data_IF_055308315976
#
_entry.id   IF_055308315976
#
_cell.length_a   1.000
_cell.length_b   1.000
_cell.length_c   1.000
_cell.angle_alpha   90.00
_cell.angle_beta   90.00
_cell.angle_gamma   90.00
#
_symmetry.space_group_name_H-M   'P 1'
#
loop_
_entity.id
_entity.type
_entity.pdbx_description
1 polymer ?
#
# COMPACT_ATOMS: atom_id res chain seq x y z
N UNK A 1 16.49 -10.44 33.62
CA UNK A 1 15.51 -11.05 32.36
C UNK A 1 14.36 -10.40 32.03
N UNK A 2 13.89 -9.10 32.38
CA UNK A 2 12.73 -8.69 31.91
C UNK A 2 12.39 -7.89 30.86
N UNK A 3 13.71 -7.74 30.40
CA UNK A 3 13.48 -7.07 28.90
C UNK A 3 13.60 -7.88 27.44
N UNK A 4 13.71 -9.32 27.36
CA UNK A 4 13.48 -9.84 26.03
C UNK A 4 11.92 -9.76 25.88
N UNK A 5 10.97 -10.15 27.12
CA UNK A 5 9.77 -10.15 26.68
C UNK A 5 9.07 -8.63 25.98
N UNK A 6 9.57 -7.39 26.36
CA UNK A 6 9.55 -6.58 25.65
C UNK A 6 9.70 -6.60 24.12
N UNK A 7 10.59 -7.23 23.75
CA UNK A 7 11.39 -6.73 22.66
C UNK A 7 10.28 -7.94 21.56
N UNK A 8 10.26 -9.23 22.02
CA UNK A 8 8.99 -9.93 21.22
C UNK A 8 7.32 -9.48 21.46
N UNK A 9 6.71 -8.72 22.46
CA UNK A 9 5.71 -7.89 22.29
C UNK A 9 5.99 -7.07 21.25
N UNK A 10 6.96 -6.13 20.71
CA UNK A 10 6.91 -5.39 20.06
C UNK A 10 6.81 -5.96 18.60
N UNK A 11 7.32 -6.60 18.29
CA UNK A 11 7.83 -7.69 17.24
C UNK A 11 6.43 -8.08 16.54
N UNK A 12 6.26 -8.83 17.63
CA UNK A 12 4.80 -9.68 17.50
C UNK A 12 3.40 -8.64 16.72
N UNK A 13 3.61 -7.34 17.25
CA UNK A 13 2.71 -6.21 17.00
C UNK A 13 3.09 -5.75 15.34
N UNK A 14 4.39 -5.66 14.95
CA UNK A 14 4.99 -5.04 14.01
C UNK A 14 4.69 -5.95 12.67
N UNK A 15 4.61 -7.71 13.21
CA UNK A 15 3.83 -8.85 12.15
C UNK A 15 2.51 -8.49 12.02
N UNK A 16 1.81 -8.38 12.91
CA UNK A 16 0.11 -8.32 13.06
C UNK A 16 -0.26 -6.62 12.41
N UNK A 17 0.80 -5.76 12.24
CA UNK A 17 0.77 -4.27 11.38
C UNK A 17 0.70 -4.95 10.38
N UNK A 18 1.53 -5.41 9.87
CA UNK A 18 1.83 -5.99 8.17
C UNK A 18 0.67 -6.82 7.68
N UNK A 19 -0.26 -7.92 8.45
CA UNK A 19 -1.44 -8.23 8.26
C UNK A 19 -2.13 -7.60 7.22
N UNK A 20 -2.58 -6.35 7.75
CA UNK A 20 -3.26 -5.63 7.46
C UNK A 20 -3.37 -5.61 5.63
N UNK A 21 -2.15 -4.57 5.05
CA UNK A 21 -2.03 -4.28 3.97
C UNK A 21 -1.53 -5.59 2.89
N UNK A 22 -1.53 -6.98 3.64
CA UNK A 22 -1.10 -7.95 3.09
C UNK A 22 -2.19 -8.71 2.40
N UNK A 23 -3.79 -8.57 3.37
CA UNK A 23 -4.95 -8.78 2.47
C UNK A 23 -5.28 -8.57 1.36
N UNK A 24 -4.70 -7.45 0.96
CA UNK A 24 -5.26 -6.82 -0.10
C UNK A 24 -4.82 -7.12 -1.86
N UNK A 25 -3.24 -7.68 -1.12
CA UNK A 25 -2.17 -8.08 -2.32
C UNK A 25 -2.83 -9.49 -3.24
N UNK A 26 -3.26 -10.41 -2.67
CA UNK A 26 -4.24 -11.43 -3.29
C UNK A 26 -4.92 -11.11 -4.32
N UNK A 27 -6.00 -10.27 -4.12
CA UNK A 27 -7.14 -9.72 -5.36
C UNK A 27 -6.65 -8.85 -5.84
N UNK A 28 -5.44 -8.09 -5.67
CA UNK A 28 -5.15 -7.16 -6.61
C UNK A 28 -3.99 -8.02 -7.55
N UNK A 29 -3.75 -9.34 -7.12
CA UNK A 29 -2.32 -9.86 -8.12
C UNK A 29 -3.48 -10.77 -9.03
N UNK A 30 -4.73 -11.19 -8.50
CA UNK A 30 -5.50 -11.93 -9.49
C UNK A 30 -6.27 -11.12 -10.58
N UNK A 31 -6.62 -9.70 -10.27
CA UNK A 31 -7.02 -8.82 -11.10
C UNK A 31 -6.00 -8.17 -11.54
N UNK A 32 -4.56 -8.35 -11.46
CA UNK A 32 -4.07 -7.98 -12.68
C UNK A 32 -3.25 -9.18 -13.58
N UNK A 33 -3.11 -10.29 -12.70
CA UNK A 33 -2.86 -11.48 -13.57
C UNK A 33 -3.96 -12.02 -14.52
N UNK A 34 -5.20 -11.79 -14.66
CA UNK A 34 -6.30 -12.29 -15.23
C UNK A 34 -6.47 -10.83 -16.21
N UNK A 35 -6.73 -10.39 -16.17
CA UNK A 35 -6.90 -8.59 -16.75
C UNK A 35 -5.41 -8.73 -18.01
N UNK A 36 -4.35 -8.81 -17.41
CA UNK A 36 -3.35 -8.68 -18.46
C UNK A 36 -3.41 -10.16 -19.34
N UNK A 37 -3.52 -11.00 -19.20
CA UNK A 37 -4.02 -12.42 -20.00
C UNK A 37 -5.06 -12.16 -20.35
N UNK A 38 -5.86 -12.10 -20.21
CA UNK A 38 -7.27 -11.72 -21.21
C UNK A 38 -7.06 -10.78 -22.36
N UNK A 39 -6.45 -9.51 -21.88
CA UNK A 39 -6.19 -8.18 -22.79
C UNK A 39 -4.77 -8.30 -23.58
N UNK A 40 -4.34 -9.87 -23.65
CA UNK A 40 -2.90 -9.73 -24.87
C UNK A 40 -3.40 -10.05 -26.30
N UNK A 41 -3.13 -9.28 -27.09
CA UNK A 41 -3.26 -9.64 -28.83
C UNK A 41 -2.81 -10.97 -28.94
N UNK A 42 -2.09 -11.34 -28.67
CA UNK A 42 -1.75 -13.27 -29.10
C UNK A 42 -2.54 -14.21 -28.75
N UNK A 43 -3.38 -13.80 -27.52
CA UNK A 43 -4.70 -14.59 -26.02
C UNK A 43 -5.56 -14.48 -27.00
N UNK A 44 -6.22 -13.22 -27.47
CA UNK A 44 -7.10 -12.89 -28.23
C UNK A 44 -7.18 -13.93 -29.93
N UNK A 45 -5.75 -13.95 -30.41
CA UNK A 45 -5.74 -14.79 -31.66
C UNK A 45 -5.57 -16.27 -31.30
N UNK A 46 -5.43 -16.71 -30.58
CA UNK A 46 -5.32 -18.21 -29.93
C UNK A 46 -6.61 -18.77 -29.68
N UNK A 47 -7.35 -17.55 -29.12
CA UNK A 47 -8.80 -18.26 -29.06
C UNK A 47 -9.81 -17.54 -30.12
N UNK A 48 -9.46 -17.73 -30.82
CA UNK A 48 -10.40 -17.27 -32.35
C UNK A 48 -12.00 -16.36 -32.08
N UNK A 49 -11.60 -15.65 -31.11
CA UNK A 49 -12.61 -14.42 -30.42
C UNK A 49 -12.93 -12.93 -30.83
N UNK A 50 -12.02 -13.05 -32.23
CA UNK A 50 -12.32 -11.62 -32.86
C UNK A 50 -13.40 -11.48 -33.08
N UNK A 51 -14.52 -11.86 -33.10
CA UNK A 51 -16.08 -11.21 -33.10
C UNK A 51 -16.98 -10.82 -32.08
N UNK A 52 -16.36 -11.30 -30.84
CA UNK A 52 -17.08 -10.91 -29.66
C UNK A 52 -15.88 -9.69 -28.47
N UNK A 53 -14.56 -10.65 -28.62
CA UNK A 53 -13.67 -9.76 -27.65
C UNK A 53 -12.88 -8.86 -28.82
N UNK A 54 -13.76 -8.28 -29.78
CA UNK A 54 -12.66 -6.93 -30.36
C UNK A 54 -12.53 -6.00 -29.52
N UNK A 55 -11.32 -5.18 -29.84
CA UNK A 55 -11.13 -3.80 -29.45
C UNK A 55 -12.41 -2.66 -29.65
N UNK A 56 -13.09 -2.71 -28.38
CA UNK A 56 -14.71 -1.51 -28.97
C UNK A 56 -16.04 -2.83 -28.14
N UNK A 57 -15.95 -3.63 -27.56
CA UNK A 57 -16.77 -4.41 -26.76
C UNK A 57 -16.88 -3.89 -25.56
N UNK A 58 -18.05 -3.83 -24.91
CA UNK A 58 -17.90 -3.66 -23.27
C UNK A 58 -17.18 -4.48 -22.56
N UNK A 59 -17.08 -5.59 -22.88
CA UNK A 59 -16.35 -6.57 -22.43
C UNK A 59 -14.61 -6.66 -21.80
N UNK A 60 -14.27 -5.75 -23.16
CA UNK A 60 -12.72 -5.56 -22.61
C UNK A 60 -12.65 -4.43 -22.59
N UNK A 61 -13.57 -3.58 -22.15
CA UNK A 61 -13.63 -2.40 -21.42
C UNK A 61 -13.48 -2.51 -19.99
N UNK A 62 -14.60 -3.41 -19.55
CA UNK A 62 -14.62 -3.93 -17.94
C UNK A 62 -13.20 -4.98 -17.82
N UNK A 63 -12.65 -5.28 -18.26
CA UNK A 63 -11.79 -6.63 -17.90
C UNK A 63 -10.21 -5.43 -17.78
N UNK A 64 -10.27 -4.57 -18.79
CA UNK A 64 -8.94 -3.23 -18.95
C UNK A 64 -9.19 -2.57 -17.52
N UNK A 65 -10.03 -1.56 -17.59
CA UNK A 65 -10.28 -1.23 -16.14
C UNK A 65 -10.13 -2.11 -14.96
N UNK A 66 -10.36 -3.18 -14.64
CA UNK A 66 -10.32 -4.22 -13.66
C UNK A 66 -8.43 -4.27 -13.39
N UNK A 67 -7.97 -4.64 -14.57
CA UNK A 67 -6.60 -5.06 -14.78
C UNK A 67 -5.95 -3.45 -14.24
N UNK A 68 -5.94 -2.41 -14.53
CA UNK A 68 -5.41 -0.87 -14.63
C UNK A 68 -6.07 -0.89 -12.91
N UNK A 69 -6.98 -0.88 -12.38
CA UNK A 69 -7.28 -0.92 -10.91
C UNK A 69 -6.28 -1.84 -9.91
N UNK A 70 -5.98 -2.70 -10.94
CA UNK A 70 -4.68 -3.85 -10.09
C UNK A 70 -3.85 -2.97 -10.14
N UNK A 71 -2.87 -2.40 -11.23
CA UNK A 71 -1.67 -2.15 -11.57
C UNK A 71 -1.65 -0.46 -10.18
N UNK A 72 -2.83 0.27 -9.96
CA UNK A 72 -2.59 1.30 -9.51
C UNK A 72 -2.55 0.96 -7.64
N UNK A 73 -2.89 -0.12 -7.25
CA UNK A 73 -2.68 -1.03 -6.17
C UNK A 73 -1.26 -1.25 -5.70
N UNK A 74 -0.88 -2.17 -6.82
CA UNK A 74 0.47 -1.94 -6.69
C UNK A 74 1.23 -0.73 -7.00
N UNK A 75 1.34 -0.21 -7.49
CA UNK A 75 1.86 0.94 -7.92
C UNK A 75 1.69 2.27 -6.34
N UNK A 76 1.25 2.11 -6.01
CA UNK A 76 0.56 2.78 -4.59
C UNK A 76 1.08 1.68 -3.16
N UNK A 77 1.34 0.61 -3.58
CA UNK A 77 1.67 -0.44 -2.39
C UNK A 77 2.88 0.60 -1.21
N UNK A 78 3.73 0.86 -1.60
CA UNK A 78 4.49 1.37 -0.23
C UNK A 78 4.03 2.32 0.55
N UNK A 79 2.77 3.19 -0.17
CA UNK A 79 2.18 4.49 0.47
C UNK A 79 1.07 3.63 1.64
N UNK A 80 0.70 2.31 0.95
CA UNK A 80 -0.70 1.34 1.62
C UNK A 80 0.28 1.25 3.06
N UNK A 81 1.21 0.33 2.81
CA UNK A 81 1.71 -0.17 3.65
C UNK A 81 2.57 1.08 4.91
N UNK A 82 3.00 1.64 4.33
CA UNK A 82 3.61 3.21 5.16
C UNK A 82 2.41 3.47 6.55
N UNK A 83 0.77 3.85 5.67
CA UNK A 83 -0.17 3.50 6.36
C UNK A 83 -0.58 2.56 7.49
N UNK A 84 -0.04 1.43 7.15
CA UNK A 84 -0.46 0.17 7.69
C UNK A 84 0.30 -0.52 9.15
N UNK A 85 1.62 -0.06 9.05
CA UNK A 85 2.62 0.12 9.66
C UNK A 85 2.35 0.85 10.47
N UNK A 86 1.74 2.45 10.20
CA UNK A 86 2.02 3.38 11.59
C UNK A 86 0.62 3.13 12.20
N UNK A 87 -0.39 2.62 11.72
CA UNK A 87 -1.55 1.99 12.48
C UNK A 87 -1.67 1.14 12.86
N UNK A 88 -1.07 -0.11 12.99
CA UNK A 88 -0.69 -1.22 13.55
C UNK A 88 0.57 -1.10 14.76
N UNK A 89 1.03 -0.08 14.53
CA UNK A 89 2.13 0.43 15.86
C UNK A 89 1.44 1.42 17.00
N UNK A 90 0.78 2.09 16.54
CA UNK A 90 -0.21 2.90 17.25
C UNK A 90 -1.14 2.47 18.30
N UNK A 91 -0.94 3.51 19.24
CA UNK A 91 -1.60 2.79 20.93
C UNK A 91 -3.01 3.57 20.70
N UNK A 92 -3.31 4.62 20.60
CA UNK A 92 -4.33 5.57 20.52
C UNK A 92 -4.36 6.21 19.32
N UNK A 93 -5.34 7.41 18.89
CA UNK A 93 -5.93 8.09 17.60
C UNK A 93 -5.23 7.26 16.30
N UNK A 94 -5.69 6.26 16.05
CA UNK A 94 -5.25 5.48 14.70
C UNK A 94 -5.13 6.20 13.72
N UNK A 95 -6.20 7.48 13.70
CA UNK A 95 -6.55 8.26 11.99
C UNK A 95 -5.59 9.04 12.39
N UNK A 96 -4.77 9.75 13.54
CA UNK A 96 -3.59 10.87 13.14
C UNK A 96 -2.23 10.38 12.70
N UNK A 97 -2.48 8.73 13.54
CA UNK A 97 -1.10 7.91 12.92
C UNK A 97 -0.83 7.39 11.64
N UNK A 98 -2.01 6.94 11.41
CA UNK A 98 -2.41 7.04 9.40
C UNK A 98 -1.88 8.42 8.54
N UNK A 99 -2.76 9.49 8.92
CA UNK A 99 -2.11 10.40 8.34
C UNK A 99 -0.48 10.61 8.07
N UNK A 100 -0.11 10.41 9.57
CA UNK A 100 1.32 11.10 9.87
C UNK A 100 2.68 9.98 9.15
N UNK A 101 2.16 8.46 8.86
CA UNK A 101 3.08 8.13 7.85
C UNK A 101 2.96 7.88 6.34
N UNK A 102 1.67 8.50 6.27
CA UNK A 102 0.99 9.05 4.00
C UNK A 102 2.21 9.83 4.37
N UNK A 103 1.98 11.01 4.81
CA UNK A 103 3.36 12.04 5.20
C UNK A 103 4.53 11.92 4.83
N UNK A 104 4.93 10.97 6.24
CA UNK A 104 6.25 10.54 6.02
C UNK A 104 6.58 10.04 4.80
N UNK A 105 5.93 8.96 4.27
CA UNK A 105 6.35 8.10 2.87
C UNK A 105 6.16 9.21 1.68
N UNK A 106 5.65 9.82 1.33
CA UNK A 106 5.42 11.12 0.71
C UNK A 106 6.79 12.01 0.89
N UNK A 107 6.84 12.46 2.00
CA UNK A 107 8.10 13.66 2.42
C UNK A 107 9.24 12.98 1.62
N UNK A 108 9.76 11.28 2.07
CA UNK A 108 10.74 10.62 1.56
C UNK A 108 10.77 10.64 0.32
N UNK A 109 10.24 9.82 -0.38
CA UNK A 109 10.02 9.61 -1.68
C UNK A 109 10.06 10.95 -2.75
N UNK A 110 9.68 12.34 -1.79
CA UNK A 110 9.97 13.75 -2.98
C UNK A 110 11.91 14.45 -2.25
N UNK A 111 11.44 14.50 -1.29
CA UNK A 111 12.88 15.15 -0.76
C UNK A 111 14.03 14.32 -0.33
N UNK A 112 13.91 12.78 -1.24
CA UNK A 112 14.93 12.03 -1.67
C UNK A 112 15.90 12.76 -2.80
N UNK A 113 15.35 14.01 -3.23
CA UNK A 113 16.31 14.98 -4.26
C UNK A 113 16.72 16.05 -3.70
N UNK A 114 16.25 16.31 -2.43
CA UNK A 114 16.53 17.62 -1.60
C UNK A 114 16.18 17.00 -0.01
N UNK A 115 17.84 16.85 1.15
CA UNK A 115 17.22 16.96 2.19
C UNK A 115 17.56 16.20 2.60
N UNK A 116 18.80 15.20 3.27
CA UNK A 116 19.29 14.56 4.69
C UNK A 116 18.80 15.99 5.59
N UNK A 117 18.48 16.98 5.50
CA UNK A 117 18.04 18.05 6.63
C UNK A 117 16.67 18.07 6.84
N UNK A 118 15.58 17.63 6.60
CA UNK A 118 14.24 17.82 6.47
C UNK A 118 13.67 16.71 7.41
N UNK A 119 14.20 15.39 7.19
CA UNK A 119 14.15 14.62 8.61
C UNK A 119 14.03 14.48 9.74
N UNK A 120 15.34 16.16 9.94
CA UNK A 120 14.98 16.06 11.42
C UNK A 120 13.24 17.12 12.27
N UNK A 121 13.04 17.51 10.98
CA UNK A 121 11.97 18.39 11.48
C UNK A 121 10.15 17.64 11.64
N UNK A 122 10.30 16.47 10.73
CA UNK A 122 9.42 15.43 10.92
C UNK A 122 9.38 14.67 11.89
N UNK A 123 10.48 14.58 12.63
CA UNK A 123 10.68 13.67 14.00
C UNK A 123 10.59 14.62 15.15
N UNK A 124 10.79 15.88 14.95
CA UNK A 124 9.86 16.61 16.45
C UNK A 124 9.03 17.15 16.34
N UNK A 125 8.45 17.08 15.08
CA UNK A 125 6.57 17.07 14.94
C UNK A 125 6.04 15.97 15.61
N UNK A 126 7.04 14.57 15.51
CA UNK A 126 6.29 13.68 16.17
C UNK A 126 6.60 13.90 17.31
N UNK A 127 7.50 14.46 18.06
CA UNK A 127 7.41 14.24 19.29
C UNK A 127 6.78 15.39 20.27
N UNK A 128 6.30 16.45 19.33
CA UNK A 128 5.44 17.33 20.07
C UNK A 128 3.54 16.30 19.99
N UNK A 129 3.32 15.46 19.30
CA UNK A 129 2.06 14.73 19.39
C UNK A 129 2.48 13.93 20.53
N UNK A 130 3.62 13.34 21.06
CA UNK A 130 3.83 12.31 21.91
C UNK A 130 2.88 13.18 23.26
N UNK A 131 3.08 14.09 23.60
CA UNK A 131 2.44 14.81 24.76
C UNK A 131 1.52 14.99 25.19
N UNK A 132 0.67 15.45 23.94
CA UNK A 132 -0.73 15.40 23.90
C UNK A 132 -1.79 13.91 23.70
N UNK A 133 -0.90 13.06 24.28
CA UNK A 133 -1.95 11.74 24.04
C UNK A 133 -1.30 10.44 24.89
N UNK A 134 -0.62 11.24 26.04
CA UNK A 134 -0.44 10.44 27.18
C UNK A 134 -1.08 11.03 28.29
N UNK A 135 -2.08 12.16 28.28
CA UNK A 135 -3.10 11.96 28.75
C UNK A 135 -4.40 12.16 27.89
#
# INVERSE_FOLDING_TARGET
MKETGKVFGVLQRVGRAFMLPIAVLPVAGLLLGIGRSLTNETMLRAYHLMKIMGPGTVLYGVIKVGSDCGSIIFGNLPLIFAMGVSIGMAKAEKAVAALSGALSFLLCTKLFHRCYHCMVIHIQCMREQRIRFLE
#
